data_IF_260641853022
#
_entry.id   IF_260641853022
#
_cell.length_a   1.000
_cell.length_b   1.000
_cell.length_c   1.000
_cell.angle_alpha   90.00
_cell.angle_beta   90.00
_cell.angle_gamma   90.00
#
_symmetry.space_group_name_H-M   'P 1'
#
loop_
_entity.id
_entity.type
_entity.pdbx_description
1 polymer ?
#
# COMPACT_ATOMS: atom_id res chain seq x y z
N UNK A 1 -32.61 20.45 22.09
CA UNK A 1 -33.37 20.24 20.88
C UNK A 1 -32.47 19.96 19.59
N UNK A 2 -32.14 18.27 19.93
CA UNK A 2 -31.35 17.90 19.15
C UNK A 2 -31.89 17.61 18.08
N UNK A 3 -31.49 17.98 16.21
CA UNK A 3 -31.34 17.63 15.11
C UNK A 3 -30.76 16.73 14.49
N UNK A 4 -31.75 15.43 14.27
CA UNK A 4 -31.52 14.20 14.05
C UNK A 4 -30.70 14.76 12.74
N UNK A 5 -28.94 13.77 12.71
CA UNK A 5 -28.52 13.64 11.79
C UNK A 5 -28.71 12.32 11.23
N UNK A 6 -29.40 12.68 9.91
CA UNK A 6 -29.59 11.58 8.81
C UNK A 6 -27.95 11.37 8.39
N UNK A 7 -27.11 10.40 9.30
CA UNK A 7 -25.98 10.17 8.44
C UNK A 7 -25.88 9.48 7.32
N UNK A 8 -26.36 10.04 6.31
CA UNK A 8 -25.62 9.45 4.48
C UNK A 8 -25.21 10.48 4.17
N UNK A 9 -23.34 9.77 5.05
CA UNK A 9 -22.34 10.18 4.03
C UNK A 9 -22.28 9.49 2.81
N UNK A 10 -22.76 10.24 1.87
CA UNK A 10 -22.61 9.35 0.69
C UNK A 10 -21.13 9.32 0.15
N UNK A 11 -20.57 8.66 0.53
CA UNK A 11 -19.26 8.11 0.19
C UNK A 11 -19.25 7.35 -1.12
N UNK A 12 -18.45 7.76 -2.40
CA UNK A 12 -18.77 7.14 -3.50
C UNK A 12 -18.25 5.77 -4.00
N UNK A 13 -17.37 5.66 -2.28
CA UNK A 13 -16.03 4.27 -2.48
C UNK A 13 -16.35 3.15 -1.21
N UNK A 14 -18.04 3.35 -0.75
CA UNK A 14 -18.06 1.70 -0.31
C UNK A 14 -18.06 0.78 -1.46
N UNK A 15 -16.52 0.37 -1.57
CA UNK A 15 -15.72 -0.64 -2.27
C UNK A 15 -16.26 -2.09 -1.30
N UNK A 16 -17.72 -2.23 -1.43
CA UNK A 16 -17.68 -3.96 -1.43
C UNK A 16 -16.27 -4.70 -1.70
N UNK A 17 -15.50 -5.14 -0.85
CA UNK A 17 -14.43 -5.83 -0.78
C UNK A 17 -14.78 -7.40 -1.65
N UNK A 18 -15.96 -7.87 -1.93
CA UNK A 18 -16.39 -8.87 -3.04
C UNK A 18 -17.06 -8.38 -3.88
N UNK A 19 -17.09 -7.30 -4.73
CA UNK A 19 -17.88 -6.95 -5.88
C UNK A 19 -16.46 -7.00 -7.10
N UNK A 20 -17.22 -8.03 -7.64
CA UNK A 20 -16.05 -8.68 -9.07
C UNK A 20 -16.82 -7.76 -10.17
N UNK A 21 -16.29 -7.32 -10.93
CA UNK A 21 -16.90 -5.99 -12.09
C UNK A 21 -15.84 -6.85 -13.52
N UNK A 22 -16.36 -7.27 -14.44
CA UNK A 22 -16.24 -7.23 -15.77
C UNK A 22 -15.86 -6.36 -16.61
N UNK A 23 -14.07 -6.57 -17.04
CA UNK A 23 -13.54 -5.79 -18.23
C UNK A 23 -13.32 -5.61 -19.33
N UNK A 24 -13.73 -5.70 -20.36
CA UNK A 24 -13.57 -5.79 -21.90
C UNK A 24 -12.33 -6.02 -22.32
N UNK A 25 -11.06 -6.94 -22.62
CA UNK A 25 -9.80 -6.98 -23.42
C UNK A 25 -10.11 -7.23 -24.70
N UNK A 26 -8.71 -7.28 -25.09
CA UNK A 26 -8.35 -7.67 -26.49
C UNK A 26 -7.82 -9.39 -25.78
N UNK A 27 -8.16 -10.41 -27.22
CA UNK A 27 -7.86 -11.75 -27.08
C UNK A 27 -6.40 -11.73 -26.75
N UNK A 28 -5.32 -11.19 -27.21
CA UNK A 28 -3.90 -10.88 -27.11
C UNK A 28 -3.78 -10.56 -25.55
N UNK A 29 -4.42 -9.43 -25.39
CA UNK A 29 -3.96 -8.96 -23.69
C UNK A 29 -4.81 -10.09 -22.39
N UNK A 30 -5.63 -11.00 -22.91
CA UNK A 30 -6.20 -11.89 -22.31
C UNK A 30 -5.09 -12.72 -22.27
N UNK A 31 -4.48 -13.57 -23.26
CA UNK A 31 -3.66 -14.57 -23.18
C UNK A 31 -2.33 -14.03 -22.62
N UNK A 32 -2.08 -12.75 -22.78
CA UNK A 32 -0.51 -12.38 -21.83
C UNK A 32 -0.96 -12.30 -20.59
N UNK A 33 -1.93 -12.10 -20.02
CA UNK A 33 -2.62 -12.08 -18.57
C UNK A 33 -2.47 -13.41 -17.84
N UNK A 34 -3.11 -14.32 -19.31
CA UNK A 34 -3.02 -15.80 -18.50
C UNK A 34 -1.72 -16.77 -18.61
N UNK A 35 -0.67 -16.13 -19.02
CA UNK A 35 0.62 -16.57 -19.33
C UNK A 35 1.37 -15.75 -18.37
N UNK A 36 1.29 -15.27 -17.61
CA UNK A 36 1.96 -14.42 -16.58
C UNK A 36 1.47 -15.02 -15.50
N UNK A 37 -0.05 -15.49 -14.94
CA UNK A 37 -0.65 -15.63 -14.44
C UNK A 37 -0.04 -17.12 -14.01
N UNK A 38 0.44 -17.88 -14.73
CA UNK A 38 0.61 -19.34 -15.49
C UNK A 38 2.43 -19.16 -14.69
N UNK A 39 3.03 -18.56 -15.88
CA UNK A 39 4.80 -18.50 -15.52
C UNK A 39 4.96 -17.75 -14.55
N UNK A 40 4.74 -16.71 -14.21
CA UNK A 40 5.72 -15.75 -13.13
C UNK A 40 5.45 -15.66 -11.88
N UNK A 41 3.61 -15.82 -11.49
CA UNK A 41 2.80 -16.16 -10.30
C UNK A 41 2.12 -17.66 -9.91
N UNK A 42 2.69 -18.67 -10.67
CA UNK A 42 2.90 -19.97 -10.00
C UNK A 42 1.22 -20.58 -10.45
N UNK A 43 0.62 -19.97 -11.27
CA UNK A 43 -1.02 -20.57 -11.62
C UNK A 43 -1.98 -19.94 -10.87
N UNK A 44 -1.63 -18.77 -10.65
CA UNK A 44 -2.94 -18.06 -10.11
C UNK A 44 -4.10 -17.65 -10.88
N UNK A 45 -5.14 -17.27 -10.43
CA UNK A 45 -6.22 -16.90 -11.14
C UNK A 45 -5.77 -15.30 -12.10
N UNK A 46 -6.42 -15.08 -13.25
CA UNK A 46 -6.20 -13.76 -13.95
C UNK A 46 -6.24 -12.42 -13.51
N UNK A 47 -7.69 -12.44 -11.96
CA UNK A 47 -7.70 -11.39 -11.58
C UNK A 47 -6.58 -11.50 -9.94
N UNK A 48 -6.14 -12.04 -10.18
CA UNK A 48 -5.14 -11.89 -8.93
C UNK A 48 -3.80 -11.68 -9.64
N UNK A 49 -3.34 -12.25 -10.76
CA UNK A 49 -2.63 -11.87 -11.50
C UNK A 49 -2.81 -9.87 -11.87
N UNK A 50 -3.35 -9.75 -11.99
CA UNK A 50 -4.11 -8.42 -12.51
C UNK A 50 -4.08 -7.40 -11.27
N UNK A 51 -4.06 -7.44 -10.19
CA UNK A 51 -4.47 -7.32 -9.18
C UNK A 51 -2.22 -7.15 -8.56
N UNK A 52 -1.98 -8.04 -8.37
CA UNK A 52 -0.21 -7.78 -8.30
C UNK A 52 0.58 -7.26 -9.06
N UNK A 53 0.12 -7.39 -10.65
CA UNK A 53 0.38 -6.43 -11.61
C UNK A 53 -0.01 -4.47 -11.56
N UNK A 54 -1.10 -4.66 -10.86
CA UNK A 54 -1.26 -3.42 -10.10
C UNK A 54 -0.69 -2.72 -8.93
N UNK A 55 -0.73 -3.70 -8.11
CA UNK A 55 0.29 -3.38 -6.72
C UNK A 55 1.67 -2.93 -7.72
N UNK A 56 2.17 -3.70 -8.47
CA UNK A 56 3.76 -4.05 -8.76
C UNK A 56 3.76 -2.61 -9.70
N UNK A 57 2.62 -1.95 -10.17
CA UNK A 57 3.06 -0.53 -11.59
C UNK A 57 3.03 0.19 -10.12
N UNK A 58 2.49 0.23 -8.99
CA UNK A 58 2.04 1.25 -7.76
C UNK A 58 3.74 1.16 -7.08
N UNK A 59 4.40 0.32 -7.10
CA UNK A 59 5.32 -0.07 -5.98
C UNK A 59 6.63 0.80 -6.93
N UNK A 60 6.82 0.46 -8.34
CA UNK A 60 7.56 1.08 -9.23
C UNK A 60 7.22 2.76 -9.40
N UNK A 61 6.11 3.44 -8.99
CA UNK A 61 5.97 4.68 -9.44
C UNK A 61 5.88 5.35 -8.11
N UNK A 62 6.06 4.86 -6.97
CA UNK A 62 6.66 4.70 -5.48
C UNK A 62 7.97 5.01 -5.52
N UNK A 63 9.13 4.05 -5.82
CA UNK A 63 10.01 4.24 -6.09
C UNK A 63 10.78 5.23 -6.88
N UNK A 64 9.94 5.38 -8.21
CA UNK A 64 10.63 6.27 -9.27
C UNK A 64 10.44 8.03 -8.70
N UNK A 65 9.50 7.84 -7.66
CA UNK A 65 8.97 9.42 -7.10
C UNK A 65 9.82 9.87 -5.96
N UNK A 66 10.54 8.76 -5.29
CA UNK A 66 10.84 8.89 -4.44
C UNK A 66 12.51 9.48 -5.04
N UNK A 67 13.11 8.65 -5.92
CA UNK A 67 14.52 8.91 -6.65
C UNK A 67 14.30 10.22 -6.95
N UNK A 68 13.01 10.79 -7.88
CA UNK A 68 12.86 12.03 -8.13
C UNK A 68 13.09 13.30 -6.82
N UNK A 69 12.82 12.70 -5.94
CA UNK A 69 12.49 13.33 -4.56
C UNK A 69 14.08 13.19 -4.12
N UNK A 70 14.63 12.89 -4.33
CA UNK A 70 16.07 12.45 -3.84
C UNK A 70 17.07 13.57 -4.75
N UNK A 71 16.59 13.16 -6.15
CA UNK A 71 17.17 14.20 -7.05
C UNK A 71 17.16 15.98 -6.89
N UNK A 72 16.05 15.93 -7.15
CA UNK A 72 15.26 17.30 -7.21
C UNK A 72 15.49 18.12 -5.74
N UNK A 73 15.26 17.74 -4.71
CA UNK A 73 15.15 18.68 -3.58
C UNK A 73 16.20 17.55 -2.68
N UNK A 74 17.31 17.60 -2.49
CA UNK A 74 18.58 16.58 -1.64
C UNK A 74 18.44 17.28 -0.43
N UNK A 75 17.82 18.48 0.16
CA UNK A 75 17.83 18.75 1.45
C UNK A 75 16.72 17.87 2.29
N UNK A 76 15.58 18.38 0.99
CA UNK A 76 14.32 18.38 1.94
C UNK A 76 14.12 16.62 2.22
N UNK A 77 15.03 15.85 1.39
CA UNK A 77 15.70 14.57 1.36
C UNK A 77 15.97 14.22 2.23
N UNK A 78 17.17 15.40 2.79
CA UNK A 78 17.91 14.71 4.21
C UNK A 78 17.21 14.68 5.56
N UNK A 79 16.44 15.82 5.50
CA UNK A 79 15.62 16.14 6.62
C UNK A 79 14.97 14.74 6.95
N UNK A 80 14.44 14.21 5.94
CA UNK A 80 13.11 13.21 5.50
C UNK A 80 14.00 11.96 6.34
N UNK A 81 14.67 11.96 5.84
CA UNK A 81 15.90 10.85 6.21
C UNK A 81 16.31 10.77 8.05
N UNK A 82 16.57 12.09 8.35
CA UNK A 82 16.64 12.78 9.55
C UNK A 82 15.64 11.82 10.59
N UNK A 83 14.52 12.71 10.18
CA UNK A 83 13.22 12.33 10.91
C UNK A 83 13.04 10.58 10.97
N UNK A 84 13.11 10.32 9.76
CA UNK A 84 13.14 8.65 9.54
C UNK A 84 14.16 8.31 10.60
N UNK A 85 15.06 8.44 11.08
CA UNK A 85 16.37 7.77 11.69
C UNK A 85 15.62 8.09 13.28
N UNK A 86 15.62 9.49 13.68
CA UNK A 86 14.79 9.31 15.39
C UNK A 86 13.45 8.28 15.40
N UNK A 87 12.56 8.12 14.29
CA UNK A 87 11.45 7.11 14.29
C UNK A 87 11.98 5.67 14.37
N UNK A 88 13.17 5.62 13.63
CA UNK A 88 13.80 3.73 14.21
C UNK A 88 14.42 3.67 15.49
N UNK A 89 15.30 4.92 15.93
CA UNK A 89 15.75 5.20 17.07
C UNK A 89 14.50 4.42 18.53
N UNK A 90 13.36 5.54 17.97
CA UNK A 90 12.10 5.25 19.29
C UNK A 90 11.87 3.67 19.26
N UNK A 91 11.52 2.68 17.78
CA UNK A 91 10.98 1.40 17.81
C UNK A 91 12.11 1.15 18.02
N UNK A 92 13.50 0.84 18.28
CA UNK A 92 14.39 0.15 18.87
C UNK A 92 14.68 0.19 20.00
N UNK A 93 14.13 0.72 21.08
CA UNK A 93 14.14 1.09 22.80
C UNK A 93 13.86 0.08 23.03
N UNK A 94 14.48 -0.58 23.81
CA UNK A 94 13.76 -1.78 24.62
C UNK A 94 12.34 -1.07 25.03
N UNK A 95 10.98 -1.60 24.99
CA UNK A 95 9.96 -1.72 26.03
C UNK A 95 9.71 -2.80 27.20
N UNK A 96 10.72 -2.07 27.77
CA UNK A 96 10.17 -2.30 28.86
C UNK A 96 10.38 -0.86 30.29
N UNK A 97 9.33 -0.81 31.20
CA UNK A 97 9.52 0.59 32.10
C UNK A 97 8.69 -0.14 33.27
N UNK A 98 7.96 -1.56 33.63
CA UNK A 98 7.44 -2.19 34.28
C UNK A 98 7.97 -2.97 34.88
N UNK A 99 9.23 -3.56 34.70
CA UNK A 99 10.31 -4.84 35.42
C UNK A 99 10.74 -4.21 36.73
N UNK A 100 10.72 -3.08 36.89
CA UNK A 100 10.92 -2.63 38.13
C UNK A 100 10.64 -2.58 39.24
N UNK A 101 9.38 -3.12 39.38
CA UNK A 101 8.64 -3.11 40.51
C UNK A 101 8.07 -4.28 41.16
N UNK A 102 8.44 -5.78 40.69
CA UNK A 102 8.32 -7.10 41.46
C UNK A 102 9.42 -7.09 42.18
N UNK A 103 10.64 -6.87 42.73
CA UNK A 103 11.94 -7.32 43.44
C UNK A 103 11.97 -6.10 44.57
N UNK A 104 10.84 -5.75 45.32
CA UNK A 104 11.14 -5.14 46.95
C UNK A 104 10.36 -6.40 47.79
#
# INVERSE_FOLDING_TARGET
MLAALDGSYNTPYTLSMTATTMMRVSPATRERVMKIAAEDYGGVTADEALQLLADEHWERQALAAMERFRREDPAGYADYMAELGEVEALDAAPLDPWESEAAA
#
